data_IF_402426345590
#
_entry.id   IF_402426345590
#
_cell.length_a   1.000
_cell.length_b   1.000
_cell.length_c   1.000
_cell.angle_alpha   90.00
_cell.angle_beta   90.00
_cell.angle_gamma   90.00
#
_symmetry.space_group_name_H-M   'P 1'
#
loop_
_entity.id
_entity.type
_entity.pdbx_description
1 polymer ?
#
# COMPACT_ATOMS: atom_id res chain seq x y z
N UNK A 1 13.13 -12.89 -12.13
CA UNK A 1 13.58 -12.53 -11.02
C UNK A 1 12.06 -12.58 -10.40
N UNK A 2 11.77 -13.33 -9.70
CA UNK A 2 10.51 -12.96 -8.58
C UNK A 2 10.88 -11.66 -7.82
N UNK A 3 10.14 -10.78 -7.49
CA UNK A 3 10.19 -10.00 -6.72
C UNK A 3 9.86 -10.25 -5.39
N UNK A 4 10.55 -10.53 -4.36
CA UNK A 4 10.06 -11.50 -2.77
C UNK A 4 9.59 -9.83 -1.88
N UNK A 5 8.54 -9.71 -2.22
CA UNK A 5 8.22 -8.62 -1.17
C UNK A 5 8.00 -8.98 0.21
N UNK A 6 8.40 -8.03 0.94
CA UNK A 6 8.49 -8.47 2.42
C UNK A 6 7.29 -9.26 2.77
N UNK A 7 7.11 -9.66 4.12
CA UNK A 7 6.47 -11.03 5.06
C UNK A 7 5.58 -10.30 4.62
N UNK A 8 4.26 -11.17 4.31
CA UNK A 8 2.59 -10.67 4.23
C UNK A 8 2.56 -9.54 2.94
N UNK A 9 3.29 -9.72 2.21
CA UNK A 9 2.88 -8.50 1.24
C UNK A 9 2.94 -9.38 -0.10
N UNK A 10 1.97 -8.86 -0.99
CA UNK A 10 2.11 -9.85 -2.52
C UNK A 10 2.07 -8.79 -3.51
N UNK A 11 1.55 -8.99 -4.62
CA UNK A 11 1.61 -8.51 -5.91
C UNK A 11 0.12 -8.76 -6.31
N UNK A 12 -0.86 -8.26 -6.72
CA UNK A 12 -2.11 -8.16 -7.10
C UNK A 12 -2.15 -7.74 -8.96
N UNK A 13 -2.88 -8.39 -9.40
CA UNK A 13 -2.95 -7.76 -11.13
C UNK A 13 -4.40 -7.23 -10.85
N UNK A 14 -4.85 -5.90 -11.48
CA UNK A 14 -5.74 -5.27 -11.31
C UNK A 14 -6.57 -5.62 -12.54
N UNK A 15 -7.99 -5.08 -12.81
CA UNK A 15 -8.96 -5.21 -13.89
C UNK A 15 -8.19 -4.42 -14.96
N UNK A 16 -7.64 -3.61 -15.16
CA UNK A 16 -6.61 -2.44 -15.92
C UNK A 16 -5.53 -3.05 -16.18
N UNK A 17 -4.97 -4.47 -15.95
CA UNK A 17 -3.99 -5.02 -16.02
C UNK A 17 -2.27 -4.18 -15.47
N UNK A 18 -2.51 -3.28 -15.08
CA UNK A 18 -1.21 -2.89 -13.63
C UNK A 18 -1.46 -3.84 -12.23
N UNK A 19 -0.04 -3.68 -11.99
CA UNK A 19 0.36 -4.77 -10.56
C UNK A 19 -0.20 -3.39 -9.98
N UNK A 20 -0.64 -4.38 -8.60
CA UNK A 20 -0.54 -3.15 -7.54
C UNK A 20 0.18 -4.17 -5.78
N UNK A 21 0.88 -3.00 -5.31
CA UNK A 21 0.84 -4.06 -4.00
C UNK A 21 -0.32 -3.96 -2.82
N UNK A 22 -0.41 -5.67 -1.99
CA UNK A 22 -1.29 -5.56 -1.21
C UNK A 22 -0.52 -6.00 -0.10
N UNK A 23 -0.92 -5.95 0.98
CA UNK A 23 -0.69 -6.45 2.57
C UNK A 23 -1.62 -6.81 3.58
N UNK A 24 -0.98 -8.29 3.48
CA UNK A 24 -2.24 -9.00 4.71
C UNK A 24 -3.51 -9.23 3.86
N UNK A 25 -3.52 -9.29 2.27
CA UNK A 25 -4.65 -9.37 1.70
C UNK A 25 -5.54 -8.55 1.04
N UNK A 26 -4.86 -7.17 1.37
CA UNK A 26 -5.91 -5.77 1.49
C UNK A 26 -4.98 -4.89 0.13
N UNK A 27 -5.51 -4.10 -0.38
CA UNK A 27 -4.36 -3.59 -1.66
C UNK A 27 -4.43 -1.97 -0.93
N UNK A 28 -3.05 -1.92 -1.50
CA UNK A 28 -2.02 -0.63 -0.61
C UNK A 28 -2.60 0.62 -1.84
N UNK A 29 -2.90 1.50 -0.84
CA UNK A 29 -2.92 3.18 -1.99
C UNK A 29 -2.23 4.07 -1.40
N UNK A 30 -1.34 4.97 -2.19
CA UNK A 30 -0.50 6.02 -1.48
C UNK A 30 -1.48 7.05 -1.17
N UNK A 31 -1.42 7.87 -0.18
CA UNK A 31 -2.28 8.83 0.44
C UNK A 31 -1.58 10.31 -0.44
N UNK A 32 -2.30 11.13 -1.18
CA UNK A 32 -1.79 12.21 -1.75
C UNK A 32 -1.69 13.48 -0.55
N UNK A 33 -1.53 13.46 0.56
CA UNK A 33 -0.48 14.48 1.53
C UNK A 33 0.47 13.80 1.56
N UNK A 34 1.30 12.89 1.34
CA UNK A 34 2.19 12.21 1.86
C UNK A 34 3.53 12.95 0.51
N UNK A 35 4.28 14.03 0.37
CA UNK A 35 4.82 14.45 -0.18
C UNK A 35 5.60 14.62 -0.06
N UNK A 36 6.71 14.40 0.91
CA UNK A 36 7.87 13.98 1.55
C UNK A 36 8.35 13.07 1.80
N UNK A 37 9.85 12.16 2.06
CA UNK A 37 10.14 11.83 2.95
C UNK A 37 9.94 11.40 4.47
N UNK A 38 8.93 10.09 4.56
CA UNK A 38 8.62 9.92 6.05
C UNK A 38 7.02 10.41 6.27
N UNK A 39 6.36 11.01 5.62
CA UNK A 39 5.19 11.63 5.46
C UNK A 39 4.02 10.21 5.91
N UNK A 40 3.59 10.59 6.91
CA UNK A 40 2.39 9.71 7.11
C UNK A 40 1.08 10.61 7.42
N UNK A 41 1.10 11.42 6.88
CA UNK A 41 -0.27 12.21 6.72
C UNK A 41 -1.52 11.89 6.46
N UNK A 42 -1.75 10.53 6.08
CA UNK A 42 -2.61 9.66 5.70
C UNK A 42 -3.00 8.45 6.63
N UNK A 43 -2.24 8.46 7.62
CA UNK A 43 -2.95 7.25 8.72
C UNK A 43 -3.86 8.34 9.58
N UNK A 44 -5.12 7.59 9.71
CA UNK A 44 -6.02 7.50 11.07
C UNK A 44 -7.27 8.57 10.04
N UNK A 45 -6.70 9.49 9.11
CA UNK A 45 -7.41 10.00 8.29
C UNK A 45 -8.65 9.62 8.01
N UNK A 46 -9.88 10.49 8.36
CA UNK A 46 -11.43 10.45 8.38
C UNK A 46 -11.60 8.70 9.10
N UNK A 47 -10.86 7.97 9.72
CA UNK A 47 -11.19 6.44 10.14
C UNK A 47 -11.14 5.77 9.16
N UNK A 48 -10.35 6.03 7.80
CA UNK A 48 -10.24 5.41 6.66
C UNK A 48 -9.24 4.84 5.93
N UNK A 49 -8.86 5.65 6.41
CA UNK A 49 -7.11 5.23 5.95
C UNK A 49 -6.09 4.67 7.44
N UNK A 50 -5.06 3.73 6.98
CA UNK A 50 -4.13 2.98 7.78
C UNK A 50 -3.14 2.77 7.03
N UNK A 51 -1.78 3.12 7.82
CA UNK A 51 -0.64 3.15 7.65
C UNK A 51 -0.42 1.38 7.43
N UNK A 52 0.38 0.75 6.63
CA UNK A 52 0.52 -0.27 6.74
C UNK A 52 1.76 -0.70 6.77
N UNK A 53 1.96 -1.65 8.30
CA UNK A 53 3.08 -1.73 9.19
C UNK A 53 3.13 -3.45 8.83
N UNK A 54 4.43 -3.31 8.93
CA UNK A 54 4.90 -5.53 8.58
C UNK A 54 4.38 -6.13 9.99
#
# INVERSE_FOLDING_TARGET
>A
ASVELGENYSLIERTDGSMQAAFKGQPLYLFIGDKNIGDINGDGKNGVWRLAKP
#
